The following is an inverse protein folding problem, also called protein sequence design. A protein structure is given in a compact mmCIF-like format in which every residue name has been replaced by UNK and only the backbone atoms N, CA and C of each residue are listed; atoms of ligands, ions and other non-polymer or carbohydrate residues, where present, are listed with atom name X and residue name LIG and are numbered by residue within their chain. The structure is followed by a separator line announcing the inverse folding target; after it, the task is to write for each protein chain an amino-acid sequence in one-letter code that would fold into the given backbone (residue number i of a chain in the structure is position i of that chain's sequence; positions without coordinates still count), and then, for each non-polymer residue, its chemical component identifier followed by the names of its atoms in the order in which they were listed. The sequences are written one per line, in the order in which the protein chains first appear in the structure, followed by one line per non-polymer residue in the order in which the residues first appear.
data_IF_153768116753
#
_entry.id   IF_153768116753
#
_cell.length_a   1.000
_cell.length_b   1.000
_cell.length_c   1.000
_cell.angle_alpha   90.00
_cell.angle_beta   90.00
_cell.angle_gamma   90.00
#
_symmetry.space_group_name_H-M   'P 1'
#
loop_
_entity.id
_entity.type
_entity.pdbx_description
1 polymer ?
#
# COMPACT_ATOMS: atom_id res chain seq x y z
N UNK A 1 14.65 -8.03 -55.07
CA UNK A 1 14.70 -8.03 -53.75
C UNK A 1 13.36 -8.99 -53.81
N UNK A 2 14.01 -10.42 -53.01
CA UNK A 2 12.48 -11.04 -52.76
C UNK A 2 11.23 -10.92 -51.67
N UNK A 3 10.55 -10.71 -52.03
CA UNK A 3 9.09 -10.26 -51.14
C UNK A 3 8.94 -11.69 -49.51
N UNK A 4 9.91 -12.70 -50.17
CA UNK A 4 9.50 -13.93 -49.62
C UNK A 4 10.78 -13.92 -48.36
N UNK A 5 11.63 -13.04 -48.49
CA UNK A 5 13.30 -13.21 -47.90
C UNK A 5 12.48 -12.00 -46.86
N UNK A 6 12.10 -11.18 -46.94
CA UNK A 6 11.58 -9.85 -46.12
C UNK A 6 10.59 -10.52 -45.09
N UNK A 7 9.59 -11.51 -45.75
CA UNK A 7 8.46 -11.75 -44.71
C UNK A 7 9.10 -13.12 -43.88
N UNK A 8 10.29 -13.47 -44.17
CA UNK A 8 10.68 -14.66 -43.57
C UNK A 8 11.62 -14.29 -42.04
N UNK A 9 12.28 -12.69 -42.73
CA UNK A 9 12.95 -12.24 -41.33
C UNK A 9 12.04 -11.51 -40.38
N UNK A 10 10.91 -10.62 -40.37
CA UNK A 10 10.25 -10.31 -40.05
C UNK A 10 9.00 -11.38 -39.14
N UNK A 11 9.09 -12.44 -39.80
CA UNK A 11 8.51 -13.51 -38.76
C UNK A 11 9.33 -14.35 -37.76
N UNK A 12 11.16 -14.35 -38.00
CA UNK A 12 11.86 -14.79 -36.85
C UNK A 12 11.93 -13.60 -36.01
N UNK A 13 11.80 -12.47 -36.46
CA UNK A 13 11.89 -11.18 -35.35
C UNK A 13 10.56 -11.07 -34.51
N UNK A 14 9.10 -11.40 -34.86
CA UNK A 14 7.90 -11.43 -34.32
C UNK A 14 7.85 -12.91 -33.23
N UNK A 15 8.64 -13.98 -33.81
CA UNK A 15 8.80 -15.08 -32.99
C UNK A 15 9.41 -15.37 -31.68
N UNK A 16 10.87 -14.45 -31.86
CA UNK A 16 11.39 -13.79 -30.83
C UNK A 16 10.45 -13.28 -29.72
N UNK A 17 9.84 -12.23 -29.80
CA UNK A 17 9.10 -11.92 -28.86
C UNK A 17 7.85 -12.76 -28.65
N UNK A 18 7.89 -13.89 -29.26
CA UNK A 18 6.27 -15.00 -29.14
C UNK A 18 7.04 -16.10 -28.31
N UNK A 19 7.91 -16.14 -28.12
CA UNK A 19 8.21 -17.49 -27.10
C UNK A 19 8.25 -17.11 -25.63
N UNK A 20 6.57 -17.37 -25.59
CA UNK A 20 6.09 -17.57 -24.00
C UNK A 20 6.62 -17.91 -23.26
N UNK A 21 8.33 -18.14 -22.66
CA UNK A 21 8.32 -18.76 -21.83
C UNK A 21 7.24 -18.77 -20.10
N UNK A 22 7.25 -19.62 -19.95
CA UNK A 22 6.09 -19.58 -18.67
C UNK A 22 6.45 -18.69 -17.72
N UNK A 23 7.50 -18.97 -17.00
CA UNK A 23 7.87 -17.78 -16.21
C UNK A 23 7.65 -16.30 -15.98
N UNK A 24 7.11 -15.57 -17.61
CA UNK A 24 6.83 -14.55 -17.84
C UNK A 24 5.25 -14.61 -17.01
N UNK A 25 4.22 -15.41 -17.37
CA UNK A 25 3.23 -15.99 -16.99
C UNK A 25 3.17 -15.88 -15.07
N UNK A 26 4.08 -16.22 -14.45
CA UNK A 26 4.68 -16.17 -12.99
C UNK A 26 5.32 -14.92 -12.46
N UNK A 27 5.83 -14.26 -13.49
CA UNK A 27 5.96 -12.62 -12.94
C UNK A 27 4.82 -11.69 -13.02
N UNK A 28 4.06 -12.08 -13.83
CA UNK A 28 2.55 -11.51 -14.26
C UNK A 28 1.52 -11.94 -13.02
N UNK A 29 1.80 -13.09 -12.49
CA UNK A 29 0.70 -13.52 -11.36
C UNK A 29 1.28 -12.72 -9.98
N UNK A 30 2.53 -12.74 -9.89
CA UNK A 30 3.22 -12.35 -9.14
C UNK A 30 2.65 -10.93 -8.40
N UNK A 31 2.93 -9.58 -10.01
CA UNK A 31 2.46 -8.47 -9.85
C UNK A 31 0.95 -7.99 -9.72
N UNK A 32 0.34 -9.14 -10.24
CA UNK A 32 -1.28 -9.40 -9.91
C UNK A 32 -1.47 -8.98 -8.35
N UNK A 33 -0.44 -10.49 -7.66
CA UNK A 33 -1.11 -10.40 -5.93
C UNK A 33 -0.52 -9.20 -5.27
N UNK A 34 0.42 -8.84 -5.55
CA UNK A 34 1.07 -7.42 -5.22
C UNK A 34 0.22 -6.29 -5.15
N UNK A 35 0.05 -6.36 -6.31
CA UNK A 35 -1.05 -5.19 -6.69
C UNK A 35 -2.75 -5.39 -5.66
N UNK A 36 -3.12 -6.20 -5.61
CA UNK A 36 -4.55 -6.74 -4.73
C UNK A 36 -3.54 -6.53 -3.36
N UNK A 37 -2.79 -6.57 -2.95
CA UNK A 37 -1.91 -6.63 -1.74
C UNK A 37 -2.58 -4.96 -1.17
N UNK A 38 -1.72 -4.16 -2.38
CA UNK A 38 -1.65 -2.79 -2.50
C UNK A 38 -2.95 -2.08 -2.32
N UNK A 39 -3.49 -2.56 -2.66
CA UNK A 39 -5.21 -1.99 -2.84
C UNK A 39 -5.95 -2.28 -1.69
N UNK A 40 -5.70 -3.37 -1.04
CA UNK A 40 -6.23 -4.10 0.27
C UNK A 40 -5.46 -2.91 1.56
N UNK A 41 -4.33 -2.87 1.58
CA UNK A 41 -3.65 -2.27 2.59
C UNK A 41 -4.03 -0.81 2.18
N UNK A 42 -3.96 0.05 1.11
CA UNK A 42 -4.42 1.58 1.09
C UNK A 42 -6.03 1.82 1.40
N UNK A 43 -6.92 0.85 1.19
CA UNK A 43 -8.14 0.83 2.12
C UNK A 43 -7.97 0.98 3.31
N UNK A 44 -7.26 0.00 4.31
CA UNK A 44 -7.34 0.15 5.47
C UNK A 44 -6.17 1.28 6.00
N UNK A 45 -5.43 2.08 5.42
CA UNK A 45 -4.77 2.78 5.94
C UNK A 45 -5.57 3.81 6.35
N UNK A 46 -6.79 4.03 4.80
CA UNK A 46 -7.99 5.18 5.12
C UNK A 46 -8.85 5.34 5.76
N UNK A 47 -9.10 3.79 6.18
CA UNK A 47 -10.04 3.58 7.01
C UNK A 47 -9.28 3.74 8.27
N UNK A 48 -8.40 3.99 8.93
CA UNK A 48 -7.28 3.44 10.15
C UNK A 48 -7.17 4.98 10.60
N UNK A 49 -6.85 6.18 9.31
CA UNK A 49 -6.75 7.35 9.08
C UNK A 49 -8.11 8.16 10.33
N UNK A 50 -9.14 7.79 9.43
CA UNK A 50 -10.52 8.05 9.53
C UNK A 50 -10.59 7.93 11.37
N UNK A 51 -10.43 6.29 11.45
CA UNK A 51 -10.80 6.10 13.22
C UNK A 51 -9.59 7.04 13.63
N UNK A 52 -8.66 7.03 13.24
CA UNK A 52 -7.36 8.23 14.18
C UNK A 52 -7.61 8.99 14.69
N UNK A 53 -8.23 10.15 13.86
CA UNK A 53 -8.97 11.45 14.01
C UNK A 53 -10.43 11.40 15.28
N UNK A 54 -11.27 10.24 14.29
CA UNK A 54 -12.12 10.15 15.40
C UNK A 54 -12.10 9.87 16.97
N UNK A 55 -11.04 8.65 16.97
CA UNK A 55 -10.64 8.98 18.46
C UNK A 55 -9.77 9.97 18.73
N UNK A 56 -8.73 10.74 18.65
CA UNK A 56 -8.26 11.55 18.50
C UNK A 56 -9.20 13.14 19.29
N UNK A 57 -10.28 13.03 18.74
CA UNK A 57 -11.31 14.40 19.08
C UNK A 57 -12.28 13.27 20.04
N UNK A 58 -11.84 12.14 20.31
CA UNK A 58 -13.19 11.68 21.11
C UNK A 58 -12.00 11.78 22.64
N UNK A 59 -11.05 11.22 22.83
CA UNK A 59 -9.77 11.82 23.52
C UNK A 59 -9.68 13.10 24.30
N UNK A 60 -9.36 14.08 23.01
CA UNK A 60 -9.65 15.49 23.20
C UNK A 60 -11.35 16.29 24.10
N UNK A 61 -12.21 15.37 24.08
CA UNK A 61 -13.48 16.17 23.90
C UNK A 61 -13.79 15.38 25.57
N UNK A 62 -13.58 13.95 25.60
CA UNK A 62 -14.04 13.19 26.66
C UNK A 62 -12.97 13.32 27.71
N UNK A 63 -11.91 13.21 27.52
CA UNK A 63 -10.62 12.89 28.63
C UNK A 63 -10.11 14.36 28.35
N UNK A 64 -9.77 14.85 27.88
CA UNK A 64 -9.13 16.41 27.87
C UNK A 64 -7.89 16.06 27.52
N UNK A 65 -7.01 15.29 27.29
CA UNK A 65 -5.95 15.02 26.68
C UNK A 65 -5.51 15.52 25.66
N UNK A 66 -4.86 16.76 26.21
CA UNK A 66 -4.20 17.32 24.65
C UNK A 66 -2.83 16.64 23.85
N UNK A 67 -3.27 15.36 22.87
CA UNK A 67 -2.16 14.99 22.27
C UNK A 67 -2.04 15.43 21.17
N UNK A 68 -0.70 16.09 21.04
CA UNK A 68 0.21 16.64 19.72
C UNK A 68 -0.37 15.59 18.18
N UNK A 69 -1.44 16.40 17.48
CA UNK A 69 -2.33 16.30 16.50
C UNK A 69 -1.76 15.60 15.32
N UNK A 70 -0.46 16.14 15.25
CA UNK A 70 0.57 16.06 14.12
C UNK A 70 1.40 14.45 14.28
N UNK A 71 1.90 14.55 15.29
CA UNK A 71 2.21 13.33 16.04
C UNK A 71 1.57 11.81 15.64
N UNK A 72 0.36 12.36 16.22
CA UNK A 72 -0.85 11.17 16.11
C UNK A 72 -1.61 11.08 15.00
N UNK A 73 -1.29 12.04 14.29
CA UNK A 73 -2.05 11.98 12.70
C UNK A 73 -0.86 10.74 11.64
N UNK A 74 0.33 11.09 12.20
CA UNK A 74 1.45 10.47 11.32
C UNK A 74 1.73 8.61 12.42
N UNK A 75 1.64 8.64 13.46
CA UNK A 75 1.58 7.81 14.08
C UNK A 75 0.06 6.61 13.88
N UNK A 76 -1.02 7.43 13.21
CA UNK A 76 -2.53 6.53 13.12
C UNK A 76 -2.64 6.74 11.61
N UNK A 77 -1.37 6.99 10.44
CA UNK A 77 -1.25 6.70 9.23
C UNK A 77 -0.68 5.60 8.79
N UNK A 78 0.56 5.01 10.16
CA UNK A 78 1.83 4.11 9.93
C UNK A 78 1.08 3.33 10.52
N UNK A 79 0.40 3.33 11.40
CA UNK A 79 0.37 2.20 12.59
C UNK A 79 -1.60 2.12 12.90
N UNK A 80 -1.85 2.48 12.17
CA UNK A 80 -3.71 2.78 12.63
C UNK A 80 -3.90 2.85 13.54
N UNK A 81 -4.87 2.44 14.03
CA UNK A 81 -6.11 3.04 15.62
C UNK A 81 -5.22 2.20 16.84
N UNK A 82 -4.25 0.95 16.12
CA UNK A 82 -3.37 0.80 17.15
C UNK A 82 -1.82 1.67 17.66
N UNK A 83 -1.59 2.42 16.93
CA UNK A 83 -0.78 3.53 17.10
C UNK A 83 -1.43 4.48 17.92
N UNK A 84 -2.23 4.43 18.12
CA UNK A 84 -3.47 6.15 19.06
C UNK A 84 -3.03 4.78 20.53
N UNK A 85 -3.35 3.86 20.82
CA UNK A 85 -3.40 2.90 21.67
C UNK A 85 -2.02 3.42 22.45
N UNK A 86 -0.88 2.76 21.93
CA UNK A 86 0.55 3.27 22.56
C UNK A 86 0.54 4.38 22.76
N UNK A 87 0.12 5.43 22.19
CA UNK A 87 0.57 6.58 22.25
C UNK A 87 -0.64 7.34 23.47
N UNK A 88 -1.30 6.65 23.66
CA UNK A 88 -2.41 6.90 24.85
C UNK A 88 -1.45 6.24 26.37
N UNK A 89 -1.27 5.23 25.80
CA UNK A 89 -0.23 4.44 27.35
C UNK A 89 0.99 5.13 27.66
N UNK A 90 1.72 5.78 26.42
CA UNK A 90 3.26 6.96 26.59
C UNK A 90 2.83 8.17 27.16
N UNK A 91 1.18 8.48 27.21
CA UNK A 91 1.07 9.72 27.67
C UNK A 91 0.77 9.59 29.33
N UNK A 92 -0.42 8.02 29.42
CA UNK A 92 -0.42 7.83 30.90
C UNK A 92 1.02 7.38 31.63
N UNK A 93 2.27 7.37 30.82
CA UNK A 93 3.34 7.13 31.57
C UNK A 93 4.04 8.38 31.58
N UNK A 94 3.95 9.64 31.16
CA UNK A 94 4.06 10.89 31.17
C UNK A 94 5.42 11.25 30.17
N UNK A 95 5.46 10.30 29.04
CA UNK A 95 6.28 10.47 28.18
C UNK A 95 6.08 11.23 27.23
N UNK A 96 4.34 11.69 27.10
CA UNK A 96 4.46 12.28 25.87
C UNK A 96 2.82 13.12 26.13
#
# INVERSE_FOLDING_TARGET
MNILFLATEVTKESTKVLTLNPMYLVYAVILIILTVIFIKVFKNVIVNSIIGVVALLFLNYVLNIKLPFLITLIITVIFGPAGLGVMLVLKFFGVV
#
